data_IF_514543433991
#
_entry.id   IF_514543433991
#
_cell.length_a   1.000
_cell.length_b   1.000
_cell.length_c   1.000
_cell.angle_alpha   90.00
_cell.angle_beta   90.00
_cell.angle_gamma   90.00
#
_symmetry.space_group_name_H-M   'P 1'
#
loop_
_entity.id
_entity.type
_entity.pdbx_description
1 polymer ?
#
# COMPACT_ATOMS: atom_id res chain seq x y z
N UNK A 1 -21.42 -16.76 -31.82
CA UNK A 1 -21.89 -16.54 -33.56
C UNK A 1 -21.11 -17.15 -34.18
N UNK A 2 -20.70 -18.04 -34.89
CA UNK A 2 -19.80 -18.14 -35.74
C UNK A 2 -20.38 -18.78 -37.46
N UNK A 3 -19.63 -17.78 -38.22
CA UNK A 3 -19.87 -18.23 -39.69
C UNK A 3 -18.29 -18.32 -40.23
N UNK A 4 -19.23 -19.31 -41.41
CA UNK A 4 -18.01 -19.65 -42.11
C UNK A 4 -17.32 -18.73 -42.67
N UNK A 5 -16.19 -18.73 -43.22
CA UNK A 5 -15.47 -17.57 -43.76
C UNK A 5 -15.02 -18.64 -45.05
N UNK A 6 -15.37 -18.19 -46.55
CA UNK A 6 -14.96 -18.53 -47.86
C UNK A 6 -13.67 -18.67 -48.08
N UNK A 7 -13.05 -19.16 -48.82
CA UNK A 7 -11.55 -18.84 -49.27
C UNK A 7 -10.53 -17.58 -49.46
N UNK A 8 -11.97 -16.10 -49.97
CA UNK A 8 -11.28 -14.96 -49.95
C UNK A 8 -11.62 -14.23 -48.44
N UNK A 9 -12.39 -15.18 -47.21
CA UNK A 9 -12.30 -14.42 -46.05
C UNK A 9 -13.61 -13.90 -46.11
N UNK A 10 -14.46 -14.13 -46.90
CA UNK A 10 -15.90 -13.44 -47.12
C UNK A 10 -16.91 -14.29 -45.81
N UNK A 11 -17.78 -13.48 -45.38
CA UNK A 11 -18.78 -14.60 -44.53
C UNK A 11 -19.82 -15.13 -45.86
N UNK A 12 -19.92 -16.33 -45.54
CA UNK A 12 -20.56 -17.98 -46.01
C UNK A 12 -21.68 -18.31 -44.92
N UNK A 13 -22.73 -18.15 -46.32
CA UNK A 13 -23.83 -18.20 -45.14
C UNK A 13 -24.48 -17.87 -43.86
N UNK A 14 -25.46 -17.86 -43.21
CA UNK A 14 -26.34 -17.55 -42.38
C UNK A 14 -24.81 -17.52 -40.73
N UNK A 15 -25.00 -16.65 -40.14
CA UNK A 15 -24.41 -16.49 -38.59
C UNK A 15 -24.96 -17.63 -38.23
N UNK A 16 -24.49 -18.45 -37.65
CA UNK A 16 -25.08 -19.56 -36.58
C UNK A 16 -25.14 -19.01 -35.14
N UNK A 17 -25.77 -18.18 -34.55
CA UNK A 17 -26.11 -18.47 -32.88
C UNK A 17 -26.16 -19.71 -32.24
N UNK A 18 -24.71 -20.28 -31.26
CA UNK A 18 -25.43 -21.26 -30.52
C UNK A 18 -26.06 -20.66 -29.11
N UNK A 19 -27.44 -21.15 -29.42
CA UNK A 19 -27.90 -20.76 -28.84
C UNK A 19 -28.62 -22.19 -27.79
N UNK A 20 -28.74 -21.84 -26.28
CA UNK A 20 -29.16 -23.20 -25.44
C UNK A 20 -30.74 -23.52 -25.96
N UNK A 21 -30.99 -23.76 -26.97
CA UNK A 21 -32.56 -24.35 -27.45
C UNK A 21 -32.61 -26.55 -27.67
N UNK A 22 -33.52 -26.67 -26.99
CA UNK A 22 -33.53 -28.09 -26.52
C UNK A 22 -33.40 -29.33 -27.94
N UNK A 23 -33.16 -28.41 -29.05
CA UNK A 23 -32.83 -29.49 -30.43
C UNK A 23 -31.79 -28.51 -30.57
N UNK A 24 -30.68 -30.10 -30.43
CA UNK A 24 -29.30 -29.90 -30.88
C UNK A 24 -28.43 -29.81 -32.35
N UNK A 25 -28.48 -28.42 -32.52
CA UNK A 25 -27.78 -28.10 -33.52
C UNK A 25 -25.90 -28.23 -33.57
N UNK A 26 -26.23 -29.65 -34.03
CA UNK A 26 -24.82 -29.71 -34.22
C UNK A 26 -23.89 -29.29 -35.35
N UNK A 27 -23.08 -28.60 -34.35
CA UNK A 27 -21.97 -27.91 -35.52
C UNK A 27 -20.64 -28.12 -35.11
N UNK A 28 -20.16 -28.74 -36.65
CA UNK A 28 -19.01 -29.17 -36.74
C UNK A 28 -17.85 -28.15 -37.10
N UNK A 29 -17.07 -27.42 -35.73
CA UNK A 29 -16.00 -26.59 -36.13
C UNK A 29 -15.04 -27.30 -36.67
N UNK A 30 -14.04 -27.33 -37.52
CA UNK A 30 -12.41 -28.00 -37.57
C UNK A 30 -11.55 -27.28 -37.35
N UNK A 31 -11.32 -26.88 -35.87
CA UNK A 31 -10.89 -26.20 -35.09
C UNK A 31 -10.07 -26.49 -33.86
N UNK A 32 -9.08 -25.73 -32.98
CA UNK A 32 -9.14 -25.90 -31.86
C UNK A 32 -9.12 -24.83 -30.96
N UNK A 33 -9.84 -24.85 -29.79
CA UNK A 33 -10.23 -23.60 -28.99
C UNK A 33 -9.49 -23.86 -27.92
N UNK A 34 -8.23 -23.41 -27.75
CA UNK A 34 -7.56 -23.10 -26.44
C UNK A 34 -7.69 -22.16 -25.37
N UNK A 35 -8.35 -22.90 -24.00
CA UNK A 35 -8.56 -22.38 -22.83
C UNK A 35 -7.11 -22.44 -22.02
N UNK A 36 -6.50 -20.62 -21.64
CA UNK A 36 -5.16 -20.92 -20.95
C UNK A 36 -5.86 -19.56 -19.88
N UNK A 37 -5.04 -19.98 -18.33
CA UNK A 37 -5.42 -19.11 -17.34
C UNK A 37 -4.16 -19.80 -16.53
N UNK A 38 -3.61 -18.27 -15.82
CA UNK A 38 -3.03 -18.50 -14.73
C UNK A 38 -3.13 -19.30 -13.23
N UNK A 39 -4.80 -18.78 -13.21
CA UNK A 39 -5.79 -19.83 -12.25
C UNK A 39 -6.08 -21.11 -12.86
N UNK A 40 -6.86 -21.74 -12.25
CA UNK A 40 -7.85 -23.18 -12.13
C UNK A 40 -9.16 -22.25 -12.52
N UNK A 41 -9.61 -22.88 -13.55
CA UNK A 41 -10.81 -22.93 -14.48
C UNK A 41 -12.06 -24.08 -14.32
N UNK A 42 -13.16 -24.02 -14.67
CA UNK A 42 -13.80 -25.04 -15.37
C UNK A 42 -14.95 -24.63 -16.28
N UNK A 43 -15.14 -25.46 -17.66
CA UNK A 43 -16.07 -24.83 -18.10
C UNK A 43 -17.16 -25.68 -18.07
N UNK A 44 -18.37 -25.67 -17.75
CA UNK A 44 -19.72 -25.86 -17.86
C UNK A 44 -20.57 -25.41 -18.64
N UNK A 45 -20.64 -26.79 -19.87
CA UNK A 45 -21.41 -26.72 -21.01
C UNK A 45 -22.67 -27.48 -20.61
N UNK A 46 -23.90 -26.58 -21.24
CA UNK A 46 -25.36 -27.36 -21.17
C UNK A 46 -25.81 -28.15 -22.49
N UNK A 47 -24.32 -27.93 -23.23
CA UNK A 47 -24.61 -28.76 -25.18
C UNK A 47 -23.36 -30.00 -25.41
N UNK A 48 -23.25 -30.96 -25.83
CA UNK A 48 -21.86 -31.74 -26.51
C UNK A 48 -21.19 -30.86 -27.09
N UNK A 49 -21.30 -29.28 -27.48
CA UNK A 49 -20.73 -28.39 -28.33
C UNK A 49 -18.97 -28.10 -27.74
N UNK A 50 -19.22 -27.82 -26.66
CA UNK A 50 -18.11 -28.02 -25.52
C UNK A 50 -17.76 -28.83 -24.70
N UNK A 51 -17.05 -29.88 -24.75
CA UNK A 51 -16.55 -30.48 -23.91
C UNK A 51 -16.16 -30.25 -22.32
N UNK A 52 -17.41 -30.80 -21.71
CA UNK A 52 -17.06 -30.09 -20.00
C UNK A 52 -15.78 -30.79 -19.51
N UNK A 53 -14.64 -29.91 -19.28
CA UNK A 53 -13.45 -30.01 -18.92
C UNK A 53 -13.03 -28.71 -17.80
N UNK A 54 -11.61 -29.33 -16.97
CA UNK A 54 -11.51 -28.74 -15.74
C UNK A 54 -9.62 -28.10 -16.45
N UNK A 55 -8.99 -27.55 -15.75
CA UNK A 55 -7.88 -27.36 -15.99
C UNK A 55 -7.37 -27.90 -15.10
N UNK A 56 -6.46 -29.00 -15.46
CA UNK A 56 -5.45 -29.62 -14.84
C UNK A 56 -4.08 -28.33 -14.56
N UNK A 57 -3.63 -28.97 -13.26
CA UNK A 57 -2.34 -27.66 -12.99
C UNK A 57 -1.28 -28.34 -13.16
N UNK A 58 -0.54 -27.70 -14.31
CA UNK A 58 0.70 -28.41 -14.81
C UNK A 58 1.83 -27.79 -13.65
N UNK A 59 2.20 -28.57 -13.21
CA UNK A 59 3.49 -28.45 -12.19
C UNK A 59 4.80 -28.14 -12.92
N UNK A 60 5.93 -27.12 -12.61
CA UNK A 60 6.75 -26.53 -13.47
C UNK A 60 8.04 -28.38 -13.69
N UNK A 61 8.00 -28.85 -12.34
CA UNK A 61 8.84 -30.18 -12.25
C UNK A 61 8.20 -31.30 -13.05
N UNK A 62 6.98 -30.92 -13.71
CA UNK A 62 6.43 -32.17 -14.67
C UNK A 62 6.55 -31.81 -15.90
N UNK A 63 7.25 -30.60 -16.32
CA UNK A 63 7.22 -30.51 -17.53
C UNK A 63 8.34 -31.14 -18.22
N UNK A 64 7.79 -31.35 -19.91
CA UNK A 64 7.74 -32.75 -20.82
C UNK A 64 8.52 -31.79 -21.90
N UNK A 65 9.64 -32.01 -23.10
CA UNK A 65 9.83 -30.85 -24.25
C UNK A 65 10.13 -31.90 -25.03
N UNK A 66 9.81 -33.19 -24.59
CA UNK A 66 10.73 -34.32 -25.97
C UNK A 66 9.72 -34.14 -27.13
N UNK A 67 8.56 -33.66 -27.23
CA UNK A 67 7.70 -33.17 -28.23
C UNK A 67 7.39 -31.75 -28.34
N UNK A 68 7.56 -31.27 -29.99
CA UNK A 68 7.02 -30.04 -29.88
C UNK A 68 5.64 -29.36 -29.60
N UNK A 69 4.94 -30.14 -29.40
CA UNK A 69 3.85 -29.75 -28.55
C UNK A 69 3.75 -29.23 -27.05
N UNK A 70 4.79 -30.91 -26.71
CA UNK A 70 4.30 -30.43 -25.02
C UNK A 70 5.55 -29.54 -24.71
N UNK A 71 6.86 -29.01 -25.90
CA UNK A 71 7.75 -27.91 -25.79
C UNK A 71 6.94 -26.20 -25.53
N UNK A 72 5.59 -26.83 -26.48
CA UNK A 72 5.54 -24.83 -26.18
C UNK A 72 4.39 -25.14 -25.31
N UNK A 73 3.47 -25.93 -24.58
CA UNK A 73 2.65 -25.58 -23.48
C UNK A 73 3.67 -25.67 -22.36
N UNK A 74 4.90 -26.17 -22.50
CA UNK A 74 5.89 -26.11 -21.41
C UNK A 74 6.32 -24.34 -21.40
N UNK A 75 6.76 -24.02 -22.23
CA UNK A 75 6.96 -22.60 -22.48
C UNK A 75 5.35 -21.64 -21.88
N UNK A 76 4.55 -22.06 -22.08
CA UNK A 76 2.82 -21.34 -21.58
C UNK A 76 3.29 -21.50 -20.05
N UNK A 77 3.63 -22.80 -19.70
CA UNK A 77 3.25 -22.86 -18.00
C UNK A 77 4.29 -21.86 -17.54
N UNK A 78 5.86 -21.70 -18.35
CA UNK A 78 6.97 -21.02 -17.56
C UNK A 78 6.47 -19.75 -17.53
N UNK A 79 5.75 -19.30 -18.36
CA UNK A 79 5.20 -17.49 -18.77
C UNK A 79 4.48 -17.45 -18.09
N UNK A 80 3.43 -17.88 -17.32
CA UNK A 80 2.46 -18.22 -16.35
C UNK A 80 3.44 -18.31 -15.22
N UNK A 81 4.40 -18.85 -14.97
CA UNK A 81 4.94 -19.02 -13.35
C UNK A 81 5.68 -17.84 -13.42
N UNK A 82 6.50 -17.13 -14.41
CA UNK A 82 7.32 -15.83 -14.58
C UNK A 82 6.07 -14.49 -14.47
N UNK A 83 5.52 -14.69 -14.56
CA UNK A 83 4.05 -13.78 -14.66
C UNK A 83 3.80 -13.63 -13.10
N UNK A 84 3.29 -14.96 -12.58
CA UNK A 84 2.85 -15.09 -10.78
C UNK A 84 4.00 -14.31 -10.02
N UNK A 85 5.44 -14.95 -10.80
CA UNK A 85 6.09 -14.30 -9.58
C UNK A 85 6.66 -12.38 -10.30
N UNK A 86 6.46 -12.38 -11.08
CA UNK A 86 6.43 -10.74 -11.36
C UNK A 86 5.50 -9.86 -10.70
N UNK A 87 4.29 -10.46 -10.86
CA UNK A 87 3.46 -9.79 -9.74
C UNK A 87 3.63 -10.01 -8.53
N UNK A 88 4.19 -10.95 -7.60
CA UNK A 88 4.19 -10.93 -6.65
C UNK A 88 5.89 -10.23 -6.10
N UNK A 89 6.22 -10.07 -6.82
CA UNK A 89 7.49 -8.96 -6.74
C UNK A 89 6.81 -6.94 -7.08
N UNK A 90 6.53 -7.03 -7.61
CA UNK A 90 5.77 -5.75 -7.82
C UNK A 90 4.35 -5.59 -6.94
N UNK A 91 4.38 -6.38 -5.99
CA UNK A 91 2.87 -6.32 -4.76
C UNK A 91 3.74 -5.84 -3.64
N UNK A 92 5.46 -6.67 -3.55
CA UNK A 92 6.31 -6.48 -2.67
C UNK A 92 7.24 -5.13 -2.96
N UNK A 93 7.49 -4.63 -4.10
CA UNK A 93 7.79 -3.45 -4.17
C UNK A 93 6.70 -2.41 -4.01
N UNK A 94 5.44 -2.19 -4.47
CA UNK A 94 4.87 -1.54 -3.40
C UNK A 94 4.34 -1.29 -2.13
N UNK A 95 4.66 -2.51 -1.57
CA UNK A 95 4.56 -2.71 -0.13
C UNK A 95 5.86 -2.08 0.29
N UNK A 96 7.62 -1.81 -0.10
CA UNK A 96 8.34 -1.25 -0.19
C UNK A 96 8.20 0.23 -0.10
N UNK A 97 7.74 1.30 -1.43
CA UNK A 97 7.28 2.39 -1.39
C UNK A 97 6.24 2.91 -0.47
N UNK A 98 5.31 1.95 0.02
CA UNK A 98 4.94 2.51 1.12
C UNK A 98 5.35 2.56 2.05
N UNK A 99 6.17 1.59 2.57
CA UNK A 99 6.95 1.98 3.98
C UNK A 99 7.84 3.07 3.66
N UNK A 100 8.37 3.12 2.46
CA UNK A 100 9.44 4.63 2.70
C UNK A 100 8.46 5.73 2.77
N UNK A 101 7.32 6.02 2.29
CA UNK A 101 6.41 7.01 2.51
C UNK A 101 5.65 7.39 3.95
N UNK A 102 5.62 6.09 4.73
CA UNK A 102 5.21 5.82 6.01
C UNK A 102 6.55 5.97 6.47
N UNK A 103 8.16 6.02 6.51
CA UNK A 103 8.71 6.27 7.16
C UNK A 103 9.18 7.85 7.31
N UNK A 104 8.70 8.52 5.80
CA UNK A 104 9.30 9.77 5.70
C UNK A 104 8.14 10.81 6.09
N UNK A 105 7.30 10.16 6.42
CA UNK A 105 5.81 10.67 6.90
C UNK A 105 5.81 11.02 7.95
N UNK A 106 6.67 9.77 9.45
CA UNK A 106 7.11 9.84 10.87
C UNK A 106 8.29 10.61 10.65
N UNK A 107 9.37 10.32 10.61
CA UNK A 107 10.21 11.16 10.19
C UNK A 107 10.14 13.25 10.18
N UNK A 108 9.17 13.63 9.55
CA UNK A 108 8.62 14.43 9.54
C UNK A 108 7.85 14.99 11.33
N UNK A 109 7.20 14.34 11.38
CA UNK A 109 6.38 13.97 12.45
C UNK A 109 6.82 14.06 13.58
N UNK A 110 8.06 13.08 13.43
CA UNK A 110 8.92 13.45 14.82
C UNK A 110 9.39 14.64 15.03
N UNK A 111 9.91 14.99 13.91
CA UNK A 111 10.83 16.33 13.56
C UNK A 111 9.60 17.44 14.76
N UNK A 112 8.64 17.80 13.95
CA UNK A 112 8.01 18.57 14.68
C UNK A 112 7.46 18.53 16.08
N UNK A 113 7.03 16.86 16.37
CA UNK A 113 7.09 16.91 17.78
C UNK A 113 8.32 17.20 18.48
N UNK A 114 9.36 16.94 18.39
CA UNK A 114 10.70 17.40 18.66
C UNK A 114 11.06 18.72 18.79
N UNK A 115 10.40 19.55 18.07
CA UNK A 115 10.57 21.19 17.84
C UNK A 115 9.26 21.87 18.61
N UNK A 116 8.09 21.35 18.64
CA UNK A 116 7.09 21.29 19.61
C UNK A 116 7.92 21.31 20.97
N UNK A 117 8.24 19.96 21.47
CA UNK A 117 8.95 19.57 22.66
C UNK A 117 9.81 20.83 23.16
N UNK A 118 11.13 21.04 22.51
CA UNK A 118 11.63 22.17 22.63
C UNK A 118 11.62 23.52 22.65
N UNK A 119 10.36 23.89 22.15
CA UNK A 119 9.63 25.43 22.49
C UNK A 119 8.72 25.37 23.54
N UNK A 120 8.01 23.90 24.18
CA UNK A 120 7.61 23.61 25.38
C UNK A 120 8.83 23.87 26.05
N UNK A 121 9.84 23.08 26.40
CA UNK A 121 10.50 23.14 27.60
C UNK A 121 11.15 24.39 27.76
N UNK A 122 11.78 25.12 26.52
CA UNK A 122 12.42 26.38 26.50
C UNK A 122 11.21 27.35 26.98
N UNK A 123 10.42 27.58 26.92
CA UNK A 123 8.82 27.92 27.81
C UNK A 123 9.20 28.02 29.24
N UNK A 124 8.99 27.04 29.70
CA UNK A 124 8.64 26.33 31.07
C UNK A 124 10.21 27.02 31.46
N UNK A 125 11.51 26.45 31.18
CA UNK A 125 12.34 27.19 31.40
C UNK A 125 12.83 28.78 31.72
N UNK A 126 12.16 29.54 30.67
CA UNK A 126 12.26 31.04 30.82
C UNK A 126 11.30 31.88 32.44
N UNK A 127 10.32 30.83 31.88
CA UNK A 127 8.78 30.73 32.95
C UNK A 127 9.62 31.08 34.30
N UNK A 128 10.49 29.64 34.46
CA UNK A 128 10.83 29.43 35.67
C UNK A 128 12.14 30.40 36.37
N UNK A 129 13.53 30.38 35.34
CA UNK A 129 13.83 31.46 35.45
C UNK A 129 13.69 32.77 35.75
N UNK A 130 12.96 33.39 34.88
CA UNK A 130 11.60 34.39 35.29
C UNK A 130 11.52 34.81 36.73
N UNK A 131 10.84 33.72 37.13
CA UNK A 131 10.13 33.54 38.64
C UNK A 131 11.26 33.15 39.80
N UNK A 132 12.46 32.23 39.90
CA UNK A 132 13.58 32.05 40.61
C UNK A 132 14.69 34.21 40.35
N UNK A 133 14.42 34.51 39.57
CA UNK A 133 15.49 35.91 39.47
C UNK A 133 13.83 36.78 40.09
N UNK A 134 12.40 36.74 40.21
CA UNK A 134 11.85 37.91 40.73
C UNK A 134 12.16 37.56 42.42
N UNK A 135 11.72 36.45 42.37
CA UNK A 135 12.13 35.60 44.08
C UNK A 135 13.32 36.30 44.52
N UNK A 136 14.68 36.14 43.82
CA UNK A 136 16.02 36.44 44.55
C UNK A 136 16.27 38.18 44.72
N UNK A 137 15.44 38.96 43.42
CA UNK A 137 15.08 40.00 43.80
C UNK A 137 14.51 40.56 44.71
N UNK A 138 13.24 39.88 44.92
CA UNK A 138 12.31 40.16 46.09
C UNK A 138 13.51 39.90 47.30
N UNK A 139 14.05 38.82 47.31
CA UNK A 139 14.53 38.53 48.86
C UNK A 139 15.50 39.72 48.91
N UNK A 140 16.63 40.11 47.90
CA UNK A 140 17.18 41.36 48.11
C UNK A 140 16.96 42.51 48.29
N UNK A 141 15.53 42.73 47.93
CA UNK A 141 14.82 43.96 47.93
C UNK A 141 14.23 44.09 49.32
N UNK A 142 13.86 43.15 50.07
CA UNK A 142 13.29 42.79 51.61
C UNK A 142 14.46 42.82 52.06
N UNK A 143 15.71 42.83 52.49
CA UNK A 143 16.88 42.69 53.23
C UNK A 143 16.86 44.22 53.11
N UNK A 144 17.30 44.74 51.98
CA UNK A 144 17.19 46.37 51.92
C UNK A 144 16.10 47.34 52.72
N UNK A 145 15.13 46.60 52.53
CA UNK A 145 14.36 47.54 53.01
C UNK A 145 13.91 47.38 54.30
N UNK A 146 14.00 46.09 55.00
CA UNK A 146 14.38 45.65 56.09
C UNK A 146 15.57 46.94 56.94
N UNK A 147 16.72 47.06 56.03
CA UNK A 147 17.45 47.43 56.72
C UNK A 147 17.42 49.07 57.10
N UNK A 148 16.18 49.72 55.50
CA UNK A 148 16.24 51.17 55.79
C UNK A 148 15.18 51.50 56.61
N UNK A 149 14.47 50.38 56.60
CA UNK A 149 13.51 50.40 57.76
C UNK A 149 13.95 50.52 58.88
N UNK A 150 14.87 50.31 59.57
CA UNK A 150 15.38 49.61 60.38
C UNK A 150 16.59 51.67 61.25
N UNK A 151 17.06 52.05 59.89
CA UNK A 151 16.95 53.54 60.11
C UNK A 151 17.05 54.30 59.88
N UNK A 152 15.01 54.49 59.62
CA UNK A 152 14.68 55.56 60.11
C UNK A 152 14.02 56.06 61.59
N UNK A 153 13.97 55.04 62.62
CA UNK A 153 14.02 55.35 63.94
C UNK A 153 15.10 56.28 64.41
N UNK A 154 16.26 55.52 64.49
CA UNK A 154 17.44 56.47 64.62
C UNK A 154 17.89 57.78 64.18
N UNK A 155 16.75 58.35 62.66
CA UNK A 155 16.89 59.96 62.53
C UNK A 155 16.03 60.59 63.27
N UNK A 156 14.89 59.92 63.73
CA UNK A 156 13.87 60.53 64.06
C UNK A 156 14.01 60.59 65.72
N UNK A 157 15.09 59.75 66.13
CA UNK A 157 15.37 59.97 67.70
C UNK A 157 16.81 60.95 67.65
N UNK A 158 16.96 61.25 66.64
CA UNK A 158 18.02 62.75 66.27
C UNK A 158 17.19 64.17 66.53
N UNK A 159 15.78 63.92 65.57
CA UNK A 159 15.02 65.29 65.57
C UNK A 159 14.42 65.31 67.21
N UNK A 160 14.62 64.42 68.12
CA UNK A 160 14.05 64.86 69.12
C UNK A 160 14.90 65.25 70.23
N UNK A 161 16.18 65.59 70.07
CA UNK A 161 17.18 65.76 71.07
C UNK A 161 17.48 67.67 71.07
#
# INVERSE_FOLDING_TARGET
>A
SYQKLDAAGAASGAAVVLTADATAATATSAGYITLDSEKSFAVTSASTAITTSSSTLKKVSDLDITTFAKATDALKTVDSAIAFISGSRASLGALQSRFETAISNLQVTSENLQASRSRILDADFAQETANLSRAQILQQAGTAMVAQANQLPQGVLALLR
#
